data_IF_248732983830
#
_entry.id   IF_248732983830
#
_cell.length_a   1.000
_cell.length_b   1.000
_cell.length_c   1.000
_cell.angle_alpha   90.00
_cell.angle_beta   90.00
_cell.angle_gamma   90.00
#
_symmetry.space_group_name_H-M   'P 1'
#
loop_
_entity.id
_entity.type
_entity.pdbx_description
1 polymer ?
#
# COMPACT_ATOMS: atom_id res chain seq x y z
N UNK A 1 -2.35 22.71 -18.53
CA UNK A 1 -4.03 21.64 -18.44
C UNK A 1 -3.63 20.52 -17.25
N UNK A 2 -4.52 20.78 -16.56
CA UNK A 2 -4.48 19.78 -15.19
C UNK A 2 -5.46 18.24 -15.69
N UNK A 3 -4.82 17.39 -15.58
CA UNK A 3 -5.34 15.72 -15.93
C UNK A 3 -6.03 15.87 -14.85
N UNK A 4 -7.66 15.46 -14.46
CA UNK A 4 -7.81 15.38 -13.17
C UNK A 4 -8.14 13.95 -13.54
N UNK A 5 -7.52 13.03 -12.48
CA UNK A 5 -7.97 11.40 -12.25
C UNK A 5 -8.94 11.52 -11.75
N UNK A 6 -9.85 11.26 -12.56
CA UNK A 6 -11.39 10.31 -12.11
C UNK A 6 -10.75 9.33 -11.34
N UNK A 7 -11.19 8.80 -9.86
CA UNK A 7 -11.11 7.90 -9.11
C UNK A 7 -12.17 7.74 -8.94
N UNK A 8 -12.82 6.88 -10.18
CA UNK A 8 -14.75 6.07 -9.53
C UNK A 8 -14.54 4.88 -8.78
N UNK A 9 -14.54 5.70 -7.68
CA UNK A 9 -15.29 4.29 -6.69
C UNK A 9 -16.79 4.53 -6.87
N UNK A 10 -16.71 3.14 -7.59
CA UNK A 10 -18.50 2.91 -7.86
C UNK A 10 -18.68 1.63 -6.68
N UNK A 11 -19.38 2.57 -5.85
CA UNK A 11 -19.97 1.67 -4.71
C UNK A 11 -21.42 1.43 -5.38
N UNK A 12 -21.39 0.26 -6.05
CA UNK A 12 -22.73 -0.81 -7.35
C UNK A 12 -23.44 -1.48 -5.73
N UNK A 13 -24.46 -0.55 -5.23
CA UNK A 13 -25.49 -1.48 -4.89
C UNK A 13 -26.43 -2.36 -6.22
N UNK A 14 -25.80 -3.37 -6.26
CA UNK A 14 -26.37 -4.44 -7.15
C UNK A 14 -27.96 -4.91 -6.32
N UNK A 15 -29.08 -3.89 -6.74
CA UNK A 15 -30.54 -4.55 -7.17
C UNK A 15 -30.40 -5.96 -8.01
N UNK A 16 -30.11 -7.18 -7.33
CA UNK A 16 -30.53 -8.35 -8.28
C UNK A 16 -32.06 -8.45 -9.14
N UNK A 17 -32.39 -8.66 -10.59
CA UNK A 17 -33.02 -8.56 -11.25
C UNK A 17 -32.46 -10.25 -11.40
N UNK A 18 -33.15 -11.11 -11.26
CA UNK A 18 -32.54 -12.50 -10.97
C UNK A 18 -33.65 -12.71 -12.69
N UNK A 19 -32.82 -13.08 -13.98
CA UNK A 19 -33.65 -13.65 -15.00
C UNK A 19 -33.10 -14.80 -15.29
N UNK A 20 -33.73 -15.96 -15.33
CA UNK A 20 -32.96 -17.53 -15.57
C UNK A 20 -32.85 -17.93 -17.26
N UNK A 21 -31.84 -17.57 -17.73
CA UNK A 21 -31.16 -18.03 -19.00
C UNK A 21 -30.07 -19.11 -18.84
N UNK A 22 -30.63 -19.93 -19.31
CA UNK A 22 -30.21 -21.59 -19.73
C UNK A 22 -28.49 -22.08 -19.33
N UNK A 23 -28.16 -23.05 -19.01
CA UNK A 23 -26.83 -23.58 -18.28
C UNK A 23 -26.55 -23.37 -19.71
N UNK A 24 -25.63 -23.06 -20.36
CA UNK A 24 -24.33 -22.98 -21.17
C UNK A 24 -22.84 -23.44 -20.18
N UNK A 25 -22.50 -24.80 -20.38
CA UNK A 25 -21.66 -24.97 -20.07
C UNK A 25 -20.51 -24.06 -20.46
N UNK A 26 -20.04 -23.10 -19.34
CA UNK A 26 -18.99 -22.56 -19.80
C UNK A 26 -17.40 -22.92 -19.65
N UNK A 27 -17.17 -22.85 -20.31
CA UNK A 27 -15.84 -23.02 -20.70
C UNK A 27 -14.19 -22.96 -19.40
N UNK A 28 -13.92 -23.32 -18.82
CA UNK A 28 -13.29 -23.35 -18.05
C UNK A 28 -12.58 -21.45 -17.96
N UNK A 29 -12.57 -20.89 -17.11
CA UNK A 29 -12.49 -19.17 -17.55
C UNK A 29 -10.69 -19.15 -16.85
N UNK A 30 -9.51 -18.87 -17.72
CA UNK A 30 -8.66 -18.57 -16.91
C UNK A 30 -7.63 -17.55 -17.23
N UNK A 31 -7.10 -16.82 -16.26
CA UNK A 31 -7.02 -15.31 -15.86
C UNK A 31 -5.53 -15.47 -15.56
N UNK A 32 -4.26 -15.04 -16.05
CA UNK A 32 -3.23 -14.95 -15.35
C UNK A 32 -3.19 -13.50 -14.24
N UNK A 33 -2.79 -13.50 -13.34
CA UNK A 33 -2.68 -12.23 -12.13
C UNK A 33 -1.51 -12.24 -11.32
N UNK A 34 -1.21 -11.16 -10.92
CA UNK A 34 0.36 -11.09 -10.39
C UNK A 34 -0.35 -10.44 -8.96
N UNK A 35 0.11 -11.26 -8.14
CA UNK A 35 -0.06 -10.86 -6.40
C UNK A 35 1.07 -9.99 -6.12
N UNK A 36 1.14 -8.94 -5.00
CA UNK A 36 1.70 -8.21 -4.87
C UNK A 36 1.37 -8.03 -3.13
N UNK A 37 2.05 -9.11 -2.84
CA UNK A 37 1.96 -9.13 -1.21
C UNK A 37 3.03 -8.36 -0.54
N UNK A 38 4.08 -8.06 -0.97
CA UNK A 38 5.01 -7.05 -0.34
C UNK A 38 4.03 -5.79 -0.17
N UNK A 39 3.28 -5.06 -1.35
CA UNK A 39 2.22 -3.85 -0.82
C UNK A 39 1.27 -4.22 0.15
N UNK A 40 0.36 -5.71 -0.19
CA UNK A 40 -0.65 -6.04 1.06
C UNK A 40 -0.35 -6.14 2.44
N UNK A 41 0.60 -6.55 2.94
CA UNK A 41 1.08 -6.38 4.14
C UNK A 41 1.54 -5.32 4.75
N UNK A 42 1.44 -3.51 4.09
CA UNK A 42 1.83 -2.28 4.44
C UNK A 42 0.17 -2.32 5.11
N UNK A 43 -0.43 -2.62 4.78
CA UNK A 43 -1.61 -2.21 5.49
C UNK A 43 -2.13 -2.49 6.87
N UNK A 44 -1.32 -3.68 7.28
CA UNK A 44 -1.26 -4.15 8.48
C UNK A 44 -1.09 -2.85 9.61
N UNK A 45 0.22 -2.20 9.14
CA UNK A 45 0.50 -0.94 9.76
C UNK A 45 -0.49 0.08 9.93
N UNK A 46 -1.09 0.59 8.51
CA UNK A 46 -2.11 1.82 8.67
C UNK A 46 -3.26 1.24 9.35
N UNK A 47 -3.78 -0.07 9.81
CA UNK A 47 -5.20 -0.42 10.83
C UNK A 47 -4.40 -0.38 12.06
N UNK A 48 -3.28 -0.74 12.23
CA UNK A 48 -3.02 -1.04 13.62
C UNK A 48 -2.75 0.51 14.09
N UNK A 49 -2.36 1.75 13.49
CA UNK A 49 -1.84 2.98 13.54
C UNK A 49 -3.49 3.42 13.38
N UNK A 50 -4.53 3.44 12.81
CA UNK A 50 -5.97 3.66 12.97
C UNK A 50 -6.47 2.97 14.47
N UNK A 51 -6.07 2.01 14.56
CA UNK A 51 -6.67 1.15 16.20
C UNK A 51 -5.91 1.71 17.10
N UNK A 52 -4.94 2.25 17.08
CA UNK A 52 -4.56 3.39 18.27
C UNK A 52 -4.57 4.56 17.90
N UNK A 53 -5.56 4.85 17.13
CA UNK A 53 -5.81 6.72 16.93
C UNK A 53 -6.71 7.44 17.76
N UNK A 54 -7.10 8.68 17.82
CA UNK A 54 -8.22 8.88 19.26
C UNK A 54 -9.60 8.77 17.75
N UNK A 55 -9.24 8.61 16.70
CA UNK A 55 -10.37 8.44 15.68
C UNK A 55 -10.93 6.59 15.97
N UNK A 56 -11.49 6.30 16.60
CA UNK A 56 -11.55 4.42 17.06
C UNK A 56 -13.20 4.62 17.33
N UNK A 57 -13.81 5.37 16.31
CA UNK A 57 -15.12 5.13 16.33
C UNK A 57 -16.16 5.04 15.05
N UNK A 58 -17.41 4.41 15.19
CA UNK A 58 -18.15 4.30 14.40
C UNK A 58 -19.45 4.72 14.87
N UNK A 59 -20.85 5.46 13.58
CA UNK A 59 -21.95 5.43 13.85
C UNK A 59 -23.12 4.72 14.66
N UNK A 60 -23.94 4.66 15.81
CA UNK A 60 -24.31 3.95 15.91
C UNK A 60 -25.26 3.49 15.20
N UNK A 61 -26.29 2.70 15.29
CA UNK A 61 -27.60 2.24 13.73
C UNK A 61 -28.40 2.69 14.16
N UNK A 62 -28.60 3.96 14.46
CA UNK A 62 -29.45 5.25 14.15
C UNK A 62 -29.04 6.32 13.64
N UNK A 63 -27.54 6.17 13.63
CA UNK A 63 -27.14 7.43 13.14
C UNK A 63 -26.78 9.09 14.30
N UNK A 64 -27.33 8.47 15.38
CA UNK A 64 -27.28 9.86 15.94
C UNK A 64 -26.09 9.97 17.29
N UNK A 65 -25.38 8.97 17.13
CA UNK A 65 -23.93 8.89 18.19
C UNK A 65 -23.17 8.44 17.46
N UNK A 66 -21.69 8.38 18.13
CA UNK A 66 -20.66 7.79 17.62
C UNK A 66 -20.61 6.65 18.57
N UNK A 67 -20.33 5.84 18.44
CA UNK A 67 -19.71 4.40 19.32
C UNK A 67 -18.05 4.58 19.16
N UNK A 68 -17.36 4.83 20.54
CA UNK A 68 -15.87 5.15 20.45
C UNK A 68 -15.83 3.49 20.89
N UNK A 69 -14.63 2.46 20.23
CA UNK A 69 -14.16 1.25 21.00
C UNK A 69 -12.55 1.19 21.30
N UNK A 70 -11.88 1.06 21.95
CA UNK A 70 -10.46 0.42 22.56
C UNK A 70 -10.69 -0.74 21.17
N UNK A 71 -8.94 -0.92 20.65
CA UNK A 71 -8.82 -2.05 19.88
C UNK A 71 -7.61 -1.94 20.50
N UNK A 72 -7.24 -3.27 20.47
CA UNK A 72 -5.50 -4.10 20.49
C UNK A 72 -4.95 -3.85 19.19
N UNK A 73 -3.79 -4.06 18.91
CA UNK A 73 -3.23 -4.45 17.98
C UNK A 73 -3.73 -5.65 17.30
N UNK A 74 -3.71 -6.18 16.05
CA UNK A 74 -3.71 -6.56 14.88
C UNK A 74 -2.23 -7.41 14.77
N UNK A 75 -2.05 -8.68 14.97
CA UNK A 75 -1.22 -9.90 14.28
C UNK A 75 -1.56 -9.87 13.07
N UNK A 76 -0.82 -10.28 12.38
CA UNK A 76 -0.39 -10.71 10.51
C UNK A 76 -0.61 -11.94 11.42
N UNK A 77 -1.34 -12.62 10.41
CA UNK A 77 -1.28 -14.48 10.28
C UNK A 77 -1.28 -14.71 8.86
N UNK A 78 -0.60 -15.60 8.23
CA UNK A 78 0.08 -16.38 7.10
C UNK A 78 -1.29 -17.17 6.51
N UNK A 79 -1.83 -17.53 7.70
CA UNK A 79 -3.05 -18.71 7.10
C UNK A 79 -4.48 -17.94 6.43
N UNK A 80 -4.35 -16.42 7.84
CA UNK A 80 -5.34 -15.57 6.93
C UNK A 80 -5.00 -15.03 5.32
N UNK A 81 -3.43 -14.77 5.21
CA UNK A 81 -3.30 -14.24 4.28
C UNK A 81 -3.63 -15.35 3.20
N UNK A 82 -3.52 -16.19 3.20
CA UNK A 82 -3.88 -17.53 2.08
C UNK A 82 -5.20 -17.47 2.03
N UNK A 83 -5.79 -17.13 2.75
CA UNK A 83 -7.89 -17.42 2.21
C UNK A 83 -7.74 -15.58 1.73
N UNK A 84 -7.21 -14.60 2.09
CA UNK A 84 -7.09 -13.61 1.37
C UNK A 84 -6.38 -13.41 -0.33
N UNK A 85 -5.86 -14.71 -0.47
CA UNK A 85 -5.31 -14.66 -1.29
C UNK A 85 -6.67 -15.46 -2.39
N UNK A 86 -6.94 -16.45 -1.56
CA UNK A 86 -8.18 -17.13 -2.39
C UNK A 86 -9.42 -16.06 -2.58
N UNK A 87 -9.63 -15.40 -1.63
CA UNK A 87 -10.46 -14.77 -1.24
C UNK A 87 -10.56 -13.43 -2.65
N UNK A 88 -9.30 -12.55 -2.77
CA UNK A 88 -8.88 -11.70 -4.13
C UNK A 88 -8.90 -12.41 -5.50
N UNK A 89 -8.52 -13.69 -5.52
CA UNK A 89 -8.78 -14.36 -7.28
C UNK A 89 -10.50 -14.50 -7.08
N UNK A 90 -11.11 -15.27 -6.21
CA UNK A 90 -12.58 -15.22 -6.37
C UNK A 90 -13.12 -13.91 -6.66
N UNK A 91 -12.83 -12.69 -6.36
CA UNK A 91 -13.02 -11.57 -6.69
C UNK A 91 -13.61 -11.29 -8.02
N UNK A 92 -12.46 -11.76 -9.04
CA UNK A 92 -12.11 -11.24 -10.60
C UNK A 92 -13.65 -12.20 -10.39
N UNK A 93 -14.57 -12.91 -10.20
CA UNK A 93 -15.16 -14.12 -11.04
C UNK A 93 -16.94 -13.51 -10.30
N UNK A 94 -17.20 -13.00 -8.91
CA UNK A 94 -17.94 -12.35 -8.32
C UNK A 94 -16.91 -11.52 -7.28
N UNK A 95 -17.49 -10.06 -7.40
CA UNK A 95 -17.15 -9.54 -6.53
C UNK A 95 -18.28 -8.74 -5.34
N UNK A 96 -18.66 -10.22 -4.76
CA UNK A 96 -19.40 -10.03 -3.38
C UNK A 96 -18.54 -10.90 -2.47
N UNK A 97 -19.69 -10.42 -1.40
CA UNK A 97 -18.88 -11.23 -0.12
C UNK A 97 -19.61 -12.73 -0.27
N UNK A 98 -19.53 -13.33 -0.96
CA UNK A 98 -19.87 -14.62 -1.34
C UNK A 98 -18.75 -15.79 -2.37
N UNK A 99 -18.71 -16.57 -2.40
CA UNK A 99 -17.70 -17.00 -3.25
C UNK A 99 -18.84 -17.60 -4.38
N UNK A 100 -17.83 -17.91 -5.51
CA UNK A 100 -18.25 -17.70 -6.60
C UNK A 100 -19.36 -19.06 -6.94
N UNK A 101 -19.23 -20.35 -6.47
CA UNK A 101 -19.94 -21.32 -5.83
C UNK A 101 -21.22 -21.08 -5.35
N UNK A 102 -21.43 -20.05 -4.84
CA UNK A 102 -22.85 -19.47 -3.78
C UNK A 102 -22.74 -19.67 -1.90
N UNK A 103 -21.46 -20.91 -2.27
CA UNK A 103 -21.18 -20.80 -0.80
C UNK A 103 -20.74 -19.20 -0.02
N UNK A 104 -21.07 -19.12 1.37
CA UNK A 104 -20.60 -18.57 2.09
C UNK A 104 -19.00 -17.96 2.23
N UNK A 105 -18.38 -16.62 2.03
CA UNK A 105 -16.53 -16.27 2.22
C UNK A 105 -16.59 -16.94 3.41
N UNK A 106 -17.44 -17.26 4.22
CA UNK A 106 -16.29 -18.00 5.54
C UNK A 106 -16.15 -19.57 5.36
N UNK A 107 -16.30 -20.01 4.40
CA UNK A 107 -16.23 -21.36 4.09
C UNK A 107 -14.66 -21.53 3.38
N UNK A 108 -14.07 -20.53 3.32
CA UNK A 108 -13.15 -20.08 2.57
C UNK A 108 -12.09 -20.55 3.88
N UNK A 109 -12.21 -20.02 5.36
CA UNK A 109 -11.47 -20.22 6.56
C UNK A 109 -11.36 -21.69 6.58
N UNK A 110 -12.57 -22.47 6.23
CA UNK A 110 -12.37 -24.04 6.72
C UNK A 110 -11.70 -24.64 5.95
N UNK A 111 -11.79 -24.26 4.59
CA UNK A 111 -10.73 -25.02 3.56
C UNK A 111 -9.41 -24.87 3.88
N UNK A 112 -8.70 -23.84 4.59
CA UNK A 112 -7.86 -23.65 4.88
C UNK A 112 -7.66 -24.14 6.05
N UNK A 113 -8.19 -24.56 6.93
CA UNK A 113 -8.15 -25.17 8.35
C UNK A 113 -7.70 -23.93 9.37
N UNK A 114 -8.43 -22.96 9.12
CA UNK A 114 -8.44 -21.50 10.24
C UNK A 114 -9.72 -22.09 11.33
N UNK A 115 -9.42 -22.45 12.28
CA UNK A 115 -10.53 -21.75 13.36
C UNK A 115 -10.45 -20.86 14.40
N UNK A 116 -11.80 -20.12 14.33
CA UNK A 116 -11.86 -19.08 14.69
C UNK A 116 -13.47 -18.74 14.97
N UNK A 117 -14.00 -18.54 16.33
CA UNK A 117 -15.42 -18.18 16.43
C UNK A 117 -15.89 -16.34 16.17
N UNK A 118 -14.74 -15.70 15.89
CA UNK A 118 -15.02 -14.47 14.71
C UNK A 118 -14.53 -14.64 13.47
N UNK A 119 -15.06 -14.32 12.32
CA UNK A 119 -14.37 -13.89 11.23
C UNK A 119 -15.22 -12.51 10.47
N UNK A 120 -14.34 -12.02 9.65
CA UNK A 120 -14.85 -10.88 9.17
C UNK A 120 -13.74 -10.45 7.27
N UNK A 121 -14.31 -9.98 6.82
CA UNK A 121 -13.71 -9.98 5.46
C UNK A 121 -14.28 -8.40 5.25
N UNK A 122 -12.97 -7.67 4.48
CA UNK A 122 -13.12 -6.95 3.51
C UNK A 122 -12.61 -6.89 2.45
N UNK A 123 -13.16 -6.17 1.28
CA UNK A 123 -12.95 -6.32 -0.11
C UNK A 123 -13.33 -5.09 -0.62
N UNK A 124 -12.24 -4.85 -1.78
CA UNK A 124 -12.05 -3.45 -2.55
C UNK A 124 -11.54 -4.29 -4.22
N UNK A 125 -12.11 -3.50 -5.15
CA UNK A 125 -11.98 -3.45 -6.25
C UNK A 125 -11.70 -1.60 -6.79
N UNK A 126 -10.07 -1.82 -7.26
CA UNK A 126 -9.24 -0.09 -8.12
C UNK A 126 -9.35 -0.43 -9.62
N UNK A 127 -9.31 0.46 -10.13
CA UNK A 127 -8.68 0.32 -11.80
C UNK A 127 -8.74 1.58 -12.20
N UNK A 128 -7.44 1.22 -12.76
CA UNK A 128 -6.40 2.06 -13.53
C UNK A 128 -6.13 2.04 -15.16
N UNK A 129 -6.42 3.19 -15.57
CA UNK A 129 -6.40 3.28 -16.84
C UNK A 129 -5.33 3.38 -17.57
N UNK A 130 -4.59 3.10 -18.23
CA UNK A 130 -3.44 3.34 -19.10
C UNK A 130 -2.04 3.15 -18.31
N UNK A 131 -2.01 3.03 -17.09
CA UNK A 131 -0.73 3.08 -16.11
C UNK A 131 -0.96 2.22 -14.84
N UNK A 132 -0.26 0.98 -14.30
CA UNK A 132 -0.43 0.56 -13.07
C UNK A 132 0.03 0.99 -12.33
N UNK A 133 -0.76 1.45 -11.56
CA UNK A 133 -0.68 1.98 -9.88
C UNK A 133 -0.69 1.13 -8.60
N UNK A 134 0.83 0.08 -8.62
CA UNK A 134 0.61 -0.96 -7.88
C UNK A 134 0.90 -0.66 -6.36
N UNK A 135 1.55 0.51 -6.10
CA UNK A 135 1.57 1.44 -4.48
C UNK A 135 0.23 2.13 -4.11
N UNK A 136 -0.71 1.12 -3.94
CA UNK A 136 -2.14 1.69 -3.80
C UNK A 136 -2.59 1.49 -2.68
N UNK A 137 -2.01 0.85 -1.25
CA UNK A 137 -2.49 0.23 -0.15
C UNK A 137 -3.34 1.16 0.72
N UNK A 138 -2.31 2.67 0.41
CA UNK A 138 -2.78 3.57 1.40
C UNK A 138 -4.06 4.05 1.04
N UNK A 139 -4.69 4.36 -0.49
CA UNK A 139 -5.56 4.39 -0.88
C UNK A 139 -6.96 3.32 -0.50
N UNK A 140 -6.39 2.49 -0.55
CA UNK A 140 -7.63 0.99 -0.28
C UNK A 140 -7.64 1.44 1.30
N UNK A 141 -6.90 1.25 2.00
CA UNK A 141 -7.33 1.37 3.59
C UNK A 141 -7.86 2.91 3.87
N UNK A 142 -7.89 4.20 3.41
CA UNK A 142 -8.59 5.37 3.15
C UNK A 142 -9.41 4.99 3.19
N UNK A 143 -9.93 4.27 2.18
CA UNK A 143 -11.59 3.58 1.42
C UNK A 143 -11.98 3.47 2.53
N UNK A 144 -12.10 2.26 2.94
CA UNK A 144 -12.23 1.21 4.26
C UNK A 144 -12.54 1.92 5.22
N UNK A 145 -11.72 3.18 5.40
CA UNK A 145 -12.22 3.96 7.06
C UNK A 145 -13.05 4.75 6.77
N UNK A 146 -14.45 4.41 5.56
CA UNK A 146 -15.19 5.19 5.85
C UNK A 146 -15.60 6.53 6.14
N UNK A 147 -14.97 7.32 6.69
CA UNK A 147 -14.67 8.42 7.70
C UNK A 147 -15.98 9.30 7.37
N UNK A 148 -16.57 9.83 5.94
CA UNK A 148 -17.63 10.32 6.13
C UNK A 148 -18.93 9.71 5.56
N UNK A 149 -19.00 7.89 6.02
CA UNK A 149 -20.39 7.66 5.61
C UNK A 149 -20.97 7.63 7.39
N UNK A 150 -22.39 6.93 6.80
CA UNK A 150 -23.42 6.54 8.16
C UNK A 150 -23.12 5.48 8.39
N UNK A 151 -23.63 4.85 9.42
CA UNK A 151 -23.90 3.05 9.83
C UNK A 151 -23.84 1.77 8.75
N UNK A 152 -24.69 2.49 7.82
CA UNK A 152 -25.15 1.23 6.97
C UNK A 152 -23.93 1.60 6.16
N UNK A 153 -23.17 2.37 5.62
CA UNK A 153 -21.88 2.53 4.87
C UNK A 153 -20.67 2.52 5.49
N UNK A 154 -20.68 2.37 7.03
CA UNK A 154 -19.21 1.82 7.50
C UNK A 154 -19.04 0.67 8.15
N UNK A 155 -19.33 -0.07 6.83
CA UNK A 155 -19.26 -1.97 7.08
C UNK A 155 -17.75 -1.97 7.18
N UNK A 156 -16.94 -2.11 6.33
CA UNK A 156 -15.57 -1.72 6.27
C UNK A 156 -14.80 -1.29 7.50
N UNK A 157 -15.16 -0.42 8.46
CA UNK A 157 -14.42 0.28 9.30
C UNK A 157 -14.78 -0.05 10.49
N UNK A 158 -16.13 -0.65 10.70
CA UNK A 158 -16.29 -1.63 11.94
C UNK A 158 -15.63 -2.74 11.90
N UNK A 159 -15.51 -3.60 10.69
CA UNK A 159 -14.87 -4.41 10.49
C UNK A 159 -13.25 -4.80 11.17
N UNK A 160 -12.74 -3.42 10.61
CA UNK A 160 -10.99 -3.28 11.04
C UNK A 160 -10.83 -1.93 12.58
N UNK A 161 -12.01 -1.88 13.08
CA UNK A 161 -12.23 -1.62 14.47
C UNK A 161 -13.26 -2.69 15.49
N UNK A 162 -13.63 -3.54 14.95
CA UNK A 162 -13.78 -5.29 16.00
C UNK A 162 -12.58 -5.06 16.90
N UNK A 163 -12.85 -4.95 18.37
CA UNK A 163 -12.02 -5.78 19.26
C UNK A 163 -12.12 -6.63 19.64
N UNK A 164 -12.74 -7.60 19.03
CA UNK A 164 -12.49 -9.13 19.02
C UNK A 164 -11.42 -9.55 18.04
N UNK A 165 -11.24 -8.80 16.90
CA UNK A 165 -10.31 -9.66 16.47
C UNK A 165 -9.28 -9.31 16.92
N UNK A 166 -7.88 -10.15 16.90
CA UNK A 166 -6.47 -10.42 16.58
C UNK A 166 -5.53 -10.48 16.17
N UNK A 167 -6.18 -11.01 14.77
CA UNK A 167 -5.47 -11.35 13.62
C UNK A 167 -6.12 -10.98 12.10
N UNK A 168 -4.85 -10.87 11.32
CA UNK A 168 -5.52 -10.31 9.93
C UNK A 168 -4.46 -10.98 8.91
N UNK A 169 -5.01 -11.13 8.03
CA UNK A 169 -4.24 -11.85 6.92
C UNK A 169 -5.13 -10.70 5.17
N UNK A 170 -3.86 -10.29 4.84
CA UNK A 170 -4.45 -9.77 3.56
C UNK A 170 -3.77 -10.01 2.19
N UNK A 171 -4.51 -9.95 1.48
CA UNK A 171 -4.21 -9.79 0.05
C UNK A 171 -4.06 -8.94 -1.01
N UNK A 172 -3.03 -8.67 -1.74
CA UNK A 172 -3.50 -7.62 -3.05
C UNK A 172 -3.31 -8.34 -5.03
N UNK A 173 -3.86 -8.49 -5.51
CA UNK A 173 -3.47 -8.70 -6.70
C UNK A 173 -4.20 -7.88 -8.04
N UNK A 174 -3.53 -8.55 -8.98
CA UNK A 174 -4.15 -7.31 -10.00
C UNK A 174 -3.57 -8.30 -12.00
N UNK A 175 -4.51 -7.97 -12.36
CA UNK A 175 -4.30 -8.34 -13.94
C UNK A 175 -4.90 -7.28 -14.87
N UNK A 176 -4.35 -7.35 -16.29
CA UNK A 176 -5.21 -6.24 -17.22
C UNK A 176 -6.02 -6.94 -18.11
N UNK A 177 -6.69 -5.97 -18.02
CA UNK A 177 -8.26 -6.93 -19.14
C UNK A 177 -7.99 -6.90 -20.70
N UNK A 178 -6.84 -5.89 -20.86
CA UNK A 178 -6.30 -5.83 -22.52
C UNK A 178 -6.76 -4.12 -22.82
N UNK A 179 -7.43 -3.46 -21.08
CA UNK A 179 -7.65 -2.06 -21.58
C UNK A 179 -7.07 -1.46 -20.62
N UNK A 180 -7.76 -2.02 -19.33
CA UNK A 180 -6.96 -1.34 -17.97
C UNK A 180 -6.55 -2.47 -17.17
N UNK A 181 -5.85 -1.98 -16.26
CA UNK A 181 -5.19 -2.41 -14.62
C UNK A 181 -6.52 -3.06 -13.63
N UNK A 182 -6.81 -4.01 -13.51
CA UNK A 182 -7.65 -4.51 -12.16
C UNK A 182 -7.20 -5.19 -10.81
N UNK A 183 -7.53 -4.11 -9.93
CA UNK A 183 -6.79 -4.72 -8.88
C UNK A 183 -7.82 -5.03 -7.64
N UNK A 184 -7.95 -6.48 -7.15
CA UNK A 184 -8.74 -7.11 -6.05
C UNK A 184 -7.78 -6.98 -4.81
N UNK A 185 -8.57 -6.42 -3.85
CA UNK A 185 -8.03 -6.45 -2.44
C UNK A 185 -8.58 -7.43 -1.23
N UNK A 186 -8.37 -8.33 -0.60
CA UNK A 186 -9.37 -8.63 0.40
C UNK A 186 -7.91 -8.38 2.10
N UNK A 187 -9.10 -8.12 2.87
CA UNK A 187 -8.57 -8.60 4.18
C UNK A 187 -9.61 -9.51 4.64
N UNK A 188 -9.15 -10.47 5.45
CA UNK A 188 -9.28 -11.65 6.40
C UNK A 188 -9.22 -11.51 7.78
N UNK A 189 -10.16 -11.45 8.55
CA UNK A 189 -9.92 -10.92 10.39
C UNK A 189 -10.85 -12.26 11.19
N UNK A 190 -9.71 -12.75 12.29
CA UNK A 190 -10.07 -13.41 12.95
C UNK A 190 -9.65 -13.59 14.25
N UNK A 191 -10.46 -13.93 15.21
CA UNK A 191 -9.97 -13.87 16.83
C UNK A 191 -8.97 -14.50 17.32
N UNK A 192 -8.16 -15.51 16.73
CA UNK A 192 -7.08 -16.21 16.55
C UNK A 192 -5.79 -15.91 15.72
N UNK A 193 -4.90 -15.74 16.27
CA UNK A 193 -3.52 -15.75 15.80
C UNK A 193 -3.19 -17.57 15.49
N UNK A 194 -3.08 -17.89 14.40
CA UNK A 194 -3.10 -19.30 13.89
C UNK A 194 -1.37 -19.44 13.65
N UNK A 195 -0.66 -18.83 12.63
CA UNK A 195 0.50 -18.82 12.32
C UNK A 195 1.09 -17.28 11.90
N UNK A 196 1.99 -17.55 12.76
CA UNK A 196 2.70 -16.52 12.29
C UNK A 196 4.42 -16.65 11.91
N UNK A 197 4.45 -17.46 11.29
CA UNK A 197 5.47 -17.89 10.62
C UNK A 197 5.65 -17.31 9.15
N UNK A 198 6.45 -16.15 9.58
CA UNK A 198 7.11 -14.99 7.95
C UNK A 198 7.47 -15.85 7.36
N UNK A 199 6.72 -15.94 6.36
CA UNK A 199 7.44 -15.96 5.03
C UNK A 199 7.61 -14.96 4.15
N UNK A 200 8.54 -15.04 3.26
CA UNK A 200 9.21 -13.37 2.56
C UNK A 200 7.66 -13.18 1.96
N UNK A 201 7.65 -12.00 1.71
CA UNK A 201 6.63 -11.51 1.28
C UNK A 201 7.38 -12.01 -0.27
N UNK A 202 6.59 -12.48 -1.40
CA UNK A 202 6.73 -13.00 -2.54
C UNK A 202 5.99 -12.40 -3.08
N UNK A 203 6.25 -11.12 -3.67
CA UNK A 203 5.54 -10.95 -5.04
C UNK A 203 5.51 -12.32 -6.17
N UNK A 204 4.27 -12.54 -6.62
CA UNK A 204 4.32 -13.48 -7.41
C UNK A 204 3.85 -13.42 -8.88
N UNK A 205 3.21 -14.58 -9.23
CA UNK A 205 2.45 -14.66 -10.77
C UNK A 205 1.65 -16.07 -10.85
N UNK A 206 0.41 -16.19 -10.47
CA UNK A 206 -0.15 -17.36 -11.17
C UNK A 206 -0.99 -17.25 -12.30
N UNK A 207 -2.17 -18.81 -12.32
CA UNK A 207 -2.95 -18.49 -13.36
C UNK A 207 -4.31 -18.61 -12.60
N UNK A 208 -5.43 -17.91 -12.36
CA UNK A 208 -6.16 -18.28 -11.68
C UNK A 208 -7.62 -19.06 -12.52
N UNK A 209 -8.14 -20.18 -12.42
CA UNK A 209 -9.35 -20.45 -12.99
C UNK A 209 -10.76 -20.77 -12.16
N UNK A 210 -11.79 -20.11 -12.93
CA UNK A 210 -12.79 -20.75 -12.57
C UNK A 210 -13.69 -22.05 -13.31
N UNK A 211 -13.53 -22.89 -12.31
CA UNK A 211 -13.81 -24.24 -12.92
C UNK A 211 -15.55 -24.52 -13.63
N UNK A 212 -15.75 -25.12 -13.69
CA UNK A 212 -17.20 -25.49 -14.24
C UNK A 212 -17.95 -25.76 -12.70
N UNK A 213 -18.05 -26.25 -11.97
CA UNK A 213 -18.17 -26.38 -10.19
C UNK A 213 -18.44 -25.16 -9.59
N UNK A 214 -18.01 -23.83 -10.75
CA UNK A 214 -17.53 -22.51 -9.93
C UNK A 214 -16.55 -22.46 -8.71
N UNK A 215 -15.84 -23.20 -8.76
CA UNK A 215 -14.56 -23.25 -7.60
C UNK A 215 -13.75 -22.68 -7.95
N UNK A 216 -12.98 -21.76 -7.88
CA UNK A 216 -11.77 -21.02 -8.28
C UNK A 216 -10.53 -21.60 -7.56
N UNK A 217 -9.38 -22.07 -8.85
CA UNK A 217 -7.96 -22.66 -8.52
C UNK A 217 -6.56 -21.77 -8.81
N UNK A 218 -5.94 -21.24 -7.65
CA UNK A 218 -4.70 -21.09 -8.33
C UNK A 218 -3.64 -21.32 -8.85
N UNK A 219 -2.87 -22.30 -9.55
CA UNK A 219 -1.95 -22.46 -10.30
C UNK A 219 -0.73 -21.68 -10.74
N UNK A 220 0.30 -22.44 -10.43
CA UNK A 220 1.35 -22.10 -11.87
C UNK A 220 2.15 -21.14 -10.33
N UNK A 221 1.77 -20.83 -9.28
CA UNK A 221 2.57 -19.75 -8.44
C UNK A 221 3.90 -19.82 -8.15
N UNK A 222 4.38 -18.90 -8.99
CA UNK A 222 5.83 -18.10 -9.41
C UNK A 222 5.96 -17.00 -9.04
N UNK A 223 6.98 -17.18 -7.71
CA UNK A 223 7.65 -15.69 -7.24
C UNK A 223 8.18 -15.07 -8.93
N UNK A 224 7.74 -13.87 -8.38
CA UNK A 224 8.30 -13.18 -9.42
C UNK A 224 9.44 -12.30 -9.15
N UNK A 225 10.40 -12.66 -10.20
CA UNK A 225 11.87 -12.35 -10.41
C UNK A 225 12.25 -10.92 -9.68
N UNK A 226 12.73 -11.01 -8.16
CA UNK A 226 13.27 -9.45 -7.73
C UNK A 226 14.69 -9.09 -8.81
N UNK A 227 13.66 -7.99 -9.69
CA UNK A 227 14.66 -7.51 -10.51
C UNK A 227 16.42 -6.98 -9.77
N UNK A 228 16.85 -8.35 -9.80
CA UNK A 228 18.38 -7.47 -9.01
C UNK A 228 18.97 -6.33 -10.00
N UNK A 229 19.68 -5.34 -9.27
CA UNK A 229 20.31 -4.88 -9.60
C UNK A 229 21.99 -4.98 -9.43
N UNK A 230 21.81 -5.05 -11.53
CA UNK A 230 22.90 -5.84 -12.24
C UNK A 230 24.65 -5.59 -11.48
N UNK A 231 24.97 -6.04 -10.92
CA UNK A 231 26.21 -5.75 -10.15
C UNK A 231 27.18 -6.48 -11.57
N UNK A 232 27.73 -5.28 -11.51
CA UNK A 232 29.27 -5.10 -12.24
C UNK A 232 29.96 -5.96 -11.30
N UNK A 233 30.45 -6.69 -12.07
CA UNK A 233 31.88 -7.90 -11.26
C UNK A 233 32.50 -6.71 -11.38
N UNK A 234 33.37 -6.85 -10.19
CA UNK A 234 34.88 -6.52 -9.83
C UNK A 234 35.47 -7.92 -9.30
N UNK A 235 36.22 -8.44 -9.93
CA UNK A 235 37.12 -9.81 -9.05
C UNK A 235 37.86 -9.52 -7.92
N UNK A 236 37.62 -10.43 -7.01
CA UNK A 236 38.68 -11.04 -6.11
C UNK A 236 39.12 -10.36 -4.92
N UNK A 237 39.19 -10.81 -3.86
CA UNK A 237 40.33 -12.12 -3.17
C UNK A 237 39.73 -11.97 -1.91
N UNK A 238 39.24 -13.58 -2.05
CA UNK A 238 39.46 -14.19 -0.38
C UNK A 238 40.58 -14.12 0.21
N UNK A 239 40.84 -14.13 1.66
CA UNK A 239 40.64 -15.28 2.66
C UNK A 239 39.97 -15.54 3.56
N UNK A 240 39.49 -16.40 4.06
CA UNK A 240 39.09 -16.53 5.72
C UNK A 240 38.53 -16.47 6.68
N UNK A 241 37.78 -16.98 7.51
CA UNK A 241 37.53 -17.55 8.58
C UNK A 241 36.88 -16.72 10.02
N UNK A 242 36.00 -16.78 10.22
CA UNK A 242 35.59 -17.75 11.15
C UNK A 242 34.11 -17.46 11.87
N UNK A 243 33.15 -18.38 12.01
CA UNK A 243 31.75 -18.83 12.49
C UNK A 243 31.80 -18.00 14.10
N UNK A 244 30.34 -16.98 13.77
CA UNK A 244 30.11 -16.65 15.01
C UNK A 244 28.57 -16.52 14.84
N UNK A 245 27.81 -16.51 15.65
CA UNK A 245 26.26 -16.53 15.55
C UNK A 245 25.51 -15.29 15.78
N UNK A 246 24.87 -14.89 14.60
CA UNK A 246 23.90 -13.69 14.70
C UNK A 246 22.84 -13.81 15.09
N UNK A 247 22.59 -13.35 16.31
CA UNK A 247 20.95 -13.01 16.75
C UNK A 247 20.41 -11.78 15.89
N UNK A 248 19.39 -12.52 15.47
CA UNK A 248 18.73 -11.36 14.46
C UNK A 248 17.53 -10.13 15.27
N UNK A 249 18.69 -9.28 15.44
CA UNK A 249 17.98 -8.58 15.69
C UNK A 249 16.72 -7.61 14.71
N UNK A 250 15.95 -7.31 15.14
CA UNK A 250 14.47 -6.54 14.39
C UNK A 250 15.25 -5.22 13.88
N UNK A 251 15.40 -4.64 12.84
CA UNK A 251 15.60 -3.76 12.04
C UNK A 251 14.78 -3.04 12.31
N UNK A 252 14.98 -1.76 13.27
CA UNK A 252 14.05 -0.85 13.00
C UNK A 252 14.54 0.28 12.33
N UNK A 253 13.16 0.45 12.00
CA UNK A 253 13.13 1.54 10.50
C UNK A 253 13.85 2.83 10.57
N UNK A 254 15.09 2.50 10.01
CA UNK A 254 16.17 3.92 10.10
C UNK A 254 15.73 4.92 9.52
N UNK A 255 16.29 6.09 10.08
CA UNK A 255 15.90 7.56 9.07
C UNK A 255 16.70 7.67 7.48
N UNK A 256 15.87 7.79 6.44
CA UNK A 256 17.22 7.77 5.50
C UNK A 256 18.12 8.62 5.50
N UNK A 257 18.92 8.45 4.47
CA UNK A 257 20.58 9.23 4.51
C UNK A 257 20.23 10.62 3.95
N UNK A 258 20.60 11.36 5.01
CA UNK A 258 20.92 12.94 4.69
C UNK A 258 21.10 12.87 3.23
N UNK A 259 20.42 14.01 2.55
CA UNK A 259 21.14 14.87 1.16
C UNK A 259 22.41 15.22 0.96
N UNK A 260 23.22 15.21 0.34
CA UNK A 260 24.44 16.13 0.15
C UNK A 260 23.91 16.91 -0.79
N UNK A 261 23.98 18.31 -0.74
CA UNK A 261 23.61 19.39 -1.85
C UNK A 261 25.32 19.64 -2.78
N UNK A 262 25.01 19.29 -4.18
CA UNK A 262 26.01 19.86 -4.75
C UNK A 262 26.56 21.17 -5.12
N UNK A 263 25.69 21.54 -5.73
CA UNK A 263 25.72 22.86 -6.01
C UNK A 263 24.35 24.03 -5.67
N UNK A 264 24.14 25.11 -5.52
CA UNK A 264 23.39 26.38 -5.67
C UNK A 264 23.44 27.41 -6.21
N UNK A 265 23.16 27.79 -7.50
CA UNK A 265 23.56 28.19 -8.03
C UNK A 265 22.59 29.18 -8.34
N UNK A 266 22.64 30.69 -8.39
CA UNK A 266 21.64 32.05 -8.65
C UNK A 266 21.21 32.22 -10.35
N UNK A 267 20.06 32.67 -10.38
CA UNK A 267 19.75 33.13 -11.62
C UNK A 267 18.82 34.29 -11.32
N UNK A 268 18.23 34.55 -12.77
CA UNK A 268 17.48 36.00 -12.51
C UNK A 268 15.87 35.24 -11.82
N UNK A 269 15.58 35.93 -11.26
CA UNK A 269 14.75 35.84 -10.22
C UNK A 269 14.33 33.95 -9.90
N UNK A 270 15.46 33.70 -9.78
CA UNK A 270 15.22 32.01 -9.47
C UNK A 270 16.84 31.53 -8.74
N UNK A 271 17.06 30.30 -8.48
CA UNK A 271 18.50 29.68 -8.33
C UNK A 271 18.09 28.38 -8.41
N UNK A 272 19.20 27.52 -8.85
CA UNK A 272 19.20 25.91 -9.38
C UNK A 272 20.00 25.45 -7.82
N UNK A 273 18.92 24.37 -7.80
CA UNK A 273 19.34 23.19 -6.56
C UNK A 273 20.00 22.03 -7.21
N UNK A 274 21.30 21.35 -6.89
CA UNK A 274 21.27 20.23 -7.45
C UNK A 274 21.93 19.54 -6.49
N UNK A 275 21.64 18.29 -5.92
CA UNK A 275 22.39 17.20 -5.16
C UNK A 275 22.80 16.20 -5.76
N UNK A 276 23.14 15.13 -4.70
CA UNK A 276 23.84 13.77 -4.91
C UNK A 276 22.67 12.97 -4.62
N UNK A 277 22.62 11.78 -5.90
CA UNK A 277 21.08 11.18 -5.84
C UNK A 277 22.16 9.99 -4.58
N UNK A 278 20.67 9.84 -3.57
CA UNK A 278 20.43 8.81 -3.03
C UNK A 278 20.02 7.25 -3.43
N UNK A 279 20.25 6.21 -3.07
CA UNK A 279 19.46 4.90 -3.36
C UNK A 279 18.63 4.75 -2.28
N UNK A 280 17.38 4.17 -2.07
CA UNK A 280 16.96 3.63 -0.99
C UNK A 280 16.06 5.05 -0.14
N UNK A 281 15.67 6.24 -0.85
CA UNK A 281 14.54 7.26 -1.04
C UNK A 281 13.59 6.93 -2.39
N UNK A 282 12.60 7.42 -1.83
CA UNK A 282 11.38 7.69 -2.28
C UNK A 282 11.21 8.84 -3.09
N UNK A 283 11.77 10.13 -2.47
CA UNK A 283 12.23 11.57 -2.89
C UNK A 283 12.94 12.47 -2.18
N UNK A 284 12.61 13.86 -2.50
CA UNK A 284 13.08 15.36 -1.76
C UNK A 284 12.33 16.05 -1.22
N UNK A 285 12.77 16.75 -0.19
CA UNK A 285 11.98 17.92 0.24
C UNK A 285 12.95 19.22 0.21
N UNK A 286 12.66 20.10 -0.69
CA UNK A 286 13.42 21.34 -0.70
C UNK A 286 12.42 22.41 0.08
N UNK A 287 12.58 23.16 0.93
CA UNK A 287 12.56 24.30 1.79
C UNK A 287 13.26 25.26 1.83
N UNK A 288 12.74 26.58 1.57
CA UNK A 288 13.33 27.70 1.45
C UNK A 288 12.77 29.03 1.60
N UNK A 289 13.33 29.99 2.03
CA UNK A 289 12.84 31.55 2.73
C UNK A 289 13.58 32.02 2.42
N UNK A 290 13.15 33.67 2.83
CA UNK A 290 14.21 34.72 3.05
C UNK A 290 14.73 34.88 4.31
N UNK A 291 13.91 34.13 5.33
CA UNK A 291 14.31 34.25 6.64
C UNK A 291 14.82 33.03 6.89
N UNK A 292 15.80 33.34 7.58
CA UNK A 292 17.03 32.27 8.33
C UNK A 292 16.82 31.38 9.27
N UNK A 293 14.96 31.62 10.08
CA UNK A 293 14.68 30.79 11.08
C UNK A 293 13.49 30.23 10.10
N UNK A 294 13.53 29.96 8.77
CA UNK A 294 12.66 29.22 7.99
C UNK A 294 10.90 29.89 8.34
N UNK A 295 10.62 30.64 8.85
CA UNK A 295 9.68 31.40 9.40
C UNK A 295 8.62 31.37 7.60
N UNK A 296 7.97 31.28 7.53
CA UNK A 296 6.16 31.54 5.96
C UNK A 296 7.79 30.67 4.98
N UNK A 297 8.17 29.37 5.28
CA UNK A 297 9.29 28.68 4.53
C UNK A 297 8.14 28.15 3.13
N UNK A 298 8.65 28.57 1.76
CA UNK A 298 8.19 27.62 1.18
C UNK A 298 8.68 25.95 1.17
N UNK A 299 7.94 25.34 1.03
CA UNK A 299 9.05 23.79 0.30
C UNK A 299 8.13 22.64 -1.02
N UNK A 300 9.17 22.16 -1.55
CA UNK A 300 8.65 21.44 -2.81
C UNK A 300 8.97 20.51 -2.52
N UNK A 301 8.22 19.36 -2.78
CA UNK A 301 8.03 18.00 -2.45
C UNK A 301 8.42 17.44 -3.89
N UNK A 302 9.90 16.41 -3.99
CA UNK A 302 10.53 16.21 -5.34
C UNK A 302 9.83 14.48 -4.83
N UNK A 303 8.82 13.81 -6.08
CA UNK A 303 8.41 12.92 -5.56
C UNK A 303 9.44 11.43 -6.20
N UNK A 304 10.01 12.11 -7.01
CA UNK A 304 10.94 10.85 -8.08
C UNK A 304 12.62 11.07 -6.98
N UNK A 305 13.59 9.57 -6.44
CA UNK A 305 14.32 9.74 -5.96
C UNK A 305 15.69 9.68 -7.13
N UNK A 306 15.21 9.89 -8.38
CA UNK A 306 15.37 9.96 -9.39
C UNK A 306 16.33 11.22 -9.70
N UNK A 307 15.48 12.30 -9.44
CA UNK A 307 15.18 14.10 -9.71
C UNK A 307 16.45 14.30 -8.94
N UNK A 308 17.80 14.61 -9.34
CA UNK A 308 18.82 15.42 -8.91
C UNK A 308 19.22 17.00 -8.76
N UNK A 309 18.08 18.30 -9.36
CA UNK A 309 17.92 19.13 -10.08
C UNK A 309 16.92 19.27 -9.51
N UNK A 310 16.62 20.89 -8.95
CA UNK A 310 15.30 21.55 -8.69
C UNK A 310 15.34 22.94 -9.37
N UNK A 311 14.72 23.71 -10.17
CA UNK A 311 14.80 25.16 -10.57
C UNK A 311 14.08 25.54 -9.77
N UNK A 312 13.95 26.82 -9.19
CA UNK A 312 12.73 27.47 -8.33
C UNK A 312 12.94 28.97 -9.05
N UNK A 313 11.84 28.96 -9.60
CA UNK A 313 11.48 30.28 -10.64
C UNK A 313 10.57 31.36 -9.29
N UNK A 314 10.35 32.62 -9.99
CA UNK A 314 9.68 33.44 -9.86
C UNK A 314 9.59 34.21 -8.50
N UNK A 315 11.00 34.25 -7.93
CA UNK A 315 11.46 34.48 -6.70
C UNK A 315 11.45 36.42 -7.02
N UNK A 316 11.80 36.83 -5.66
CA UNK A 316 12.18 38.33 -5.39
C UNK A 316 13.41 38.29 -6.01
N UNK A 317 13.85 39.48 -7.49
CA UNK A 317 15.49 39.80 -7.62
C UNK A 317 16.05 40.35 -6.14
N UNK A 318 17.55 40.43 -6.29
CA UNK A 318 18.58 40.76 -5.34
C UNK A 318 18.02 40.32 -3.82
N UNK A 319 17.07 39.18 -3.71
CA UNK A 319 17.06 38.71 -2.16
C UNK A 319 17.92 37.46 -2.37
N UNK A 320 18.38 37.13 -0.56
CA UNK A 320 18.81 37.02 -0.17
C UNK A 320 17.80 35.29 0.41
N UNK A 321 18.26 34.21 -0.06
CA UNK A 321 17.08 32.60 0.10
C UNK A 321 18.16 31.96 0.57
N UNK A 322 17.43 31.72 1.54
CA UNK A 322 18.17 30.00 2.40
C UNK A 322 17.48 29.36 2.44
N UNK A 323 18.21 28.36 1.96
CA UNK A 323 17.93 26.72 1.36
C UNK A 323 18.71 25.54 2.29
N UNK A 324 17.60 24.47 2.32
CA UNK A 324 17.48 23.43 2.85
C UNK A 324 17.02 22.36 2.42
N UNK A 325 17.39 20.79 2.40
CA UNK A 325 16.73 19.80 1.87
C UNK A 325 16.79 18.69 2.26
N UNK A 326 16.30 17.50 2.74
CA UNK A 326 15.63 16.34 3.36
C UNK A 326 15.66 15.41 2.32
N UNK A 327 16.13 14.17 2.28
CA UNK A 327 15.39 12.71 2.02
C UNK A 327 14.38 12.36 2.52
N UNK A 328 13.33 11.87 1.54
CA UNK A 328 12.82 11.04 2.28
C UNK A 328 12.11 9.59 2.19
N UNK A 329 11.73 8.60 3.00
CA UNK A 329 11.47 7.47 2.21
C UNK A 329 9.80 6.97 2.81
N UNK A 330 8.83 6.06 2.34
CA UNK A 330 7.94 5.97 2.76
C UNK A 330 8.39 4.68 4.24
N UNK A 331 7.35 4.69 4.59
CA UNK A 331 7.46 3.74 5.89
C UNK A 331 5.72 3.69 6.47
N UNK A 332 5.56 2.55 6.41
CA UNK A 332 4.36 2.68 6.46
C UNK A 332 3.13 3.35 6.29
N UNK A 333 3.27 4.04 4.63
CA UNK A 333 1.94 4.98 4.56
C UNK A 333 3.08 7.00 4.89
N UNK A 334 3.97 6.21 6.00
CA UNK A 334 3.64 7.79 6.24
C UNK A 334 5.64 8.23 5.62
N UNK A 335 5.54 9.40 5.61
CA UNK A 335 7.06 9.82 4.90
C UNK A 335 8.10 10.12 6.35
N UNK A 336 8.47 8.85 6.26
CA UNK A 336 10.53 9.33 7.33
C UNK A 336 11.21 10.35 6.77
N UNK A 337 11.48 11.43 7.40
CA UNK A 337 12.93 12.44 6.85
C UNK A 337 13.73 11.99 7.27
N UNK A 338 14.58 12.04 6.43
CA UNK A 338 16.61 12.80 6.84
C UNK A 338 16.54 13.98 7.73
N UNK A 339 17.18 13.85 8.71
CA UNK A 339 17.28 15.17 8.79
C UNK A 339 17.88 16.72 7.67
N UNK A 340 17.64 17.78 8.06
CA UNK A 340 17.70 18.77 7.09
C UNK A 340 19.38 18.81 7.32
N UNK A 341 19.85 19.12 5.74
CA UNK A 341 20.85 18.98 5.09
C UNK A 341 21.19 21.27 5.95
N UNK A 342 22.82 21.02 5.99
CA UNK A 342 23.06 22.48 6.62
C UNK A 342 22.71 23.81 5.74
N UNK A 343 22.45 24.44 5.83
CA UNK A 343 21.58 25.45 5.23
C UNK A 343 22.75 26.31 4.33
N UNK A 344 22.16 26.15 3.07
CA UNK A 344 23.22 27.20 2.15
C UNK A 344 22.39 28.26 1.68
N UNK A 345 23.05 29.21 1.05
CA UNK A 345 22.36 30.46 0.99
C UNK A 345 22.63 30.92 -0.18
N UNK A 346 21.55 32.08 -1.14
CA UNK A 346 21.77 32.56 -2.63
C UNK A 346 21.25 33.27 -3.15
N UNK A 347 21.64 34.83 -3.34
CA UNK A 347 21.29 35.55 -3.74
C UNK A 347 21.04 35.78 -5.35
N UNK A 348 19.27 35.84 -5.27
CA UNK A 348 18.60 35.84 -7.07
C UNK A 348 19.49 37.01 -7.80
N UNK A 349 19.47 36.98 -9.12
CA UNK A 349 20.19 38.24 -9.85
C UNK A 349 18.52 39.13 -10.35
#
# INVERSE_FOLDING_TARGET
MKKLISIFLSLVMALSVFSCMGMNAYAATSTTVKFEQSNARTVLNMINSFRSSGDTWYWNSNNTAKTYVTCSPLQYDYTLEKIAMQRACELIYLYEHKRPNGSSVFTAYSDYGYTSNGKGENIAQITYQGQNIVDNAAAVHNAWREDKEYYAGQGHRRAMLDPRYTAVGIAHIYYFDGTKYIHFWAEEFGTTVSNTNATAANDSQATVTLNDNKSVTISNLTPTPVKEPTKTVVNSVTPNGKSSSSTSTLKSASKPKKPTIKSLKKGKKSFILQWKRIKDVKGYQVQYSTNKKFKKAKKVNIKKSKTTKLTVKKLKKKKKYYVRMRSYKMVNGKKVYSSWTKTKTVKTK
#
